data_IF_236346198289
#
_entry.id   IF_236346198289
#
_cell.length_a   1.000
_cell.length_b   1.000
_cell.length_c   1.000
_cell.angle_alpha   90.00
_cell.angle_beta   90.00
_cell.angle_gamma   90.00
#
_symmetry.space_group_name_H-M   'P 1'
#
loop_
_entity.id
_entity.type
_entity.pdbx_description
1 polymer ?
#
# COMPACT_ATOMS: atom_id res chain seq x y z
N UNK A 1 9.13 -6.51 -24.04
CA UNK A 1 9.31 -5.91 -22.44
C UNK A 1 9.18 -6.90 -21.45
N UNK A 2 10.43 -7.19 -20.58
CA UNK A 2 10.57 -7.66 -19.76
C UNK A 2 9.55 -7.69 -18.77
N UNK A 3 8.94 -9.17 -17.75
CA UNK A 3 7.77 -8.73 -16.55
C UNK A 3 8.16 -7.55 -15.71
N UNK A 4 8.13 -6.32 -14.84
CA UNK A 4 8.89 -5.36 -14.08
C UNK A 4 7.86 -6.55 -12.50
N UNK A 5 9.10 -7.14 -11.71
CA UNK A 5 8.24 -7.93 -10.35
C UNK A 5 8.23 -6.61 -9.56
N UNK A 6 6.82 -7.49 -8.27
CA UNK A 6 6.96 -6.36 -7.41
C UNK A 6 7.43 -7.25 -6.22
N UNK A 7 7.99 -7.15 -5.33
CA UNK A 7 8.62 -7.69 -4.21
C UNK A 7 6.73 -7.68 -2.71
N UNK A 8 6.24 -6.80 -2.61
CA UNK A 8 4.91 -6.43 -1.87
C UNK A 8 4.09 -6.09 -3.24
N UNK A 9 2.65 -6.38 -2.61
CA UNK A 9 1.50 -5.95 -3.31
C UNK A 9 0.64 -5.60 -2.46
N UNK A 10 0.42 -4.58 -2.30
CA UNK A 10 -0.78 -3.90 -0.94
C UNK A 10 -2.08 -3.76 -1.59
N UNK A 11 -3.13 -4.37 -1.36
CA UNK A 11 -4.52 -4.10 -1.62
C UNK A 11 -5.48 -2.99 -0.06
N UNK A 12 -5.65 -1.99 -0.60
CA UNK A 12 -6.35 -1.38 0.35
C UNK A 12 -5.60 -0.15 1.03
N UNK A 13 -6.54 0.97 0.81
CA UNK A 13 -5.36 2.34 1.40
C UNK A 13 -5.89 2.59 2.76
N UNK A 14 -6.23 1.84 3.67
CA UNK A 14 -6.73 2.35 5.02
C UNK A 14 -5.25 2.43 5.79
N UNK A 15 -5.07 2.89 7.33
CA UNK A 15 -4.54 2.70 8.15
C UNK A 15 -3.13 1.85 7.84
N UNK A 16 -3.75 0.54 7.78
CA UNK A 16 -2.99 -0.50 7.87
C UNK A 16 -2.39 -1.17 6.56
N UNK A 17 -2.89 -0.40 5.48
CA UNK A 17 -2.12 -0.52 4.04
C UNK A 17 -1.15 0.60 3.77
N UNK A 18 -1.60 1.67 4.42
CA UNK A 18 -0.52 2.90 4.06
C UNK A 18 0.50 2.56 5.09
N UNK A 19 0.40 2.32 6.01
CA UNK A 19 1.27 1.60 7.07
C UNK A 19 2.43 0.99 6.87
N UNK A 20 1.53 -0.22 5.96
CA UNK A 20 2.33 -1.56 5.25
C UNK A 20 2.93 -0.73 4.00
N UNK A 21 2.81 -0.50 3.58
CA UNK A 21 3.43 0.57 2.42
C UNK A 21 4.65 1.28 2.53
N UNK A 22 4.55 2.36 4.31
CA UNK A 22 5.69 2.72 4.45
C UNK A 22 6.79 1.93 4.92
N UNK A 23 6.42 1.12 5.63
CA UNK A 23 6.77 -0.12 5.95
C UNK A 23 7.91 -0.39 5.11
N UNK A 24 7.53 -0.99 4.03
CA UNK A 24 7.95 -1.75 2.81
C UNK A 24 8.79 -1.40 1.91
N UNK A 25 8.37 0.08 1.39
CA UNK A 25 9.48 1.38 0.82
C UNK A 25 10.62 1.59 1.90
N UNK A 26 10.62 1.70 3.20
CA UNK A 26 11.94 1.87 3.81
C UNK A 26 12.82 0.24 4.03
N UNK A 27 12.43 -0.41 3.48
CA UNK A 27 13.03 -1.83 3.23
C UNK A 27 13.33 -1.71 2.20
N UNK A 28 13.90 -1.17 1.17
CA UNK A 28 13.59 -0.76 -0.09
C UNK A 28 13.53 -2.00 -1.10
N UNK A 29 12.21 -2.03 -0.56
CA UNK A 29 11.31 -3.43 -1.46
C UNK A 29 10.19 -2.66 -2.35
N UNK A 30 10.48 -2.99 -3.35
CA UNK A 30 9.82 -2.75 -4.52
C UNK A 30 8.03 -3.11 -4.44
N UNK A 31 7.42 -1.72 -3.85
CA UNK A 31 5.97 -2.10 -3.36
C UNK A 31 5.24 -1.59 -4.22
N UNK A 32 3.84 -2.10 -4.51
CA UNK A 32 3.10 -1.57 -5.42
C UNK A 32 1.29 -1.61 -4.22
N UNK A 33 1.26 -0.08 -3.73
CA UNK A 33 -0.13 -0.40 -3.47
C UNK A 33 -1.51 0.00 -4.26
N UNK A 34 -2.43 -0.64 -4.13
CA UNK A 34 -3.81 -0.62 -4.92
C UNK A 34 -4.76 -0.25 -4.20
N UNK A 35 -5.46 1.06 -4.39
CA UNK A 35 -6.42 1.49 -3.92
C UNK A 35 -7.54 2.41 -4.76
N UNK A 36 -8.26 2.22 -4.20
CA UNK A 36 -9.44 2.95 -5.07
C UNK A 36 -9.53 4.73 -4.36
N UNK A 37 -9.72 4.69 -2.93
CA UNK A 37 -9.28 5.80 -2.31
C UNK A 37 -8.47 5.58 -0.62
N UNK A 38 -7.60 6.67 0.03
CA UNK A 38 -6.85 6.79 0.98
C UNK A 38 -7.84 6.90 2.16
N UNK A 39 -7.45 6.41 3.51
CA UNK A 39 -7.99 6.57 4.58
C UNK A 39 -9.07 5.41 5.10
N UNK A 40 -9.68 4.62 3.93
CA UNK A 40 -10.62 3.64 4.51
C UNK A 40 -11.46 3.67 5.44
N UNK A 41 -11.47 2.66 6.35
CA UNK A 41 -12.35 3.62 7.53
C UNK A 41 -12.07 4.68 8.25
N UNK A 42 -11.02 5.18 8.33
CA UNK A 42 -10.67 6.38 9.10
C UNK A 42 -11.12 7.15 8.50
N UNK A 43 -11.67 7.75 7.87
CA UNK A 43 -12.70 8.48 7.23
C UNK A 43 -14.09 8.90 7.24
N UNK A 44 -14.72 7.91 8.28
CA UNK A 44 -16.15 7.54 8.23
C UNK A 44 -16.16 7.42 10.03
N UNK A 45 -15.15 7.47 10.84
CA UNK A 45 -15.15 7.10 12.45
C UNK A 45 -14.59 8.49 12.74
N UNK A 46 -16.32 8.65 13.21
CA UNK A 46 -16.50 10.16 14.65
C UNK A 46 -16.85 9.37 16.04
#
# INVERSE_FOLDING_TARGET
MEPEYFDVIIIGGGPAGVAAAVYTARKELKTLLITESFGGQSIVSS
#
